data_IF_397843582753
#
_entry.id   IF_397843582753
#
_cell.length_a   1.000
_cell.length_b   1.000
_cell.length_c   1.000
_cell.angle_alpha   90.00
_cell.angle_beta   90.00
_cell.angle_gamma   90.00
#
_symmetry.space_group_name_H-M   'P 1'
#
loop_
_entity.id
_entity.type
_entity.pdbx_description
1 polymer ?
#
# COMPACT_ATOMS: atom_id res chain seq x y z
N UNK A 1 -4.44 20.81 -1.05
CA UNK A 1 -3.48 19.88 -0.11
C UNK A 1 -3.67 20.49 1.30
N UNK A 2 -3.63 21.77 1.77
CA UNK A 2 -3.96 22.19 2.85
C UNK A 2 -4.88 21.84 3.58
N UNK A 3 -6.46 21.61 3.31
CA UNK A 3 -7.83 21.14 4.26
C UNK A 3 -7.25 20.20 4.47
N UNK A 4 -6.34 19.13 3.46
CA UNK A 4 -6.60 17.31 3.91
C UNK A 4 -5.72 17.20 5.03
N UNK A 5 -4.48 18.10 4.77
CA UNK A 5 -3.66 18.01 6.18
C UNK A 5 -3.84 18.37 7.05
N UNK A 6 -4.68 19.59 7.25
CA UNK A 6 -4.96 19.68 8.66
C UNK A 6 -6.44 18.88 9.28
N UNK A 7 -7.34 18.18 8.47
CA UNK A 7 -8.44 16.49 8.46
C UNK A 7 -7.07 15.72 9.54
N UNK A 8 -5.82 15.63 8.48
CA UNK A 8 -5.15 14.41 8.86
C UNK A 8 -4.48 14.66 10.74
N UNK A 9 -3.80 16.34 10.33
CA UNK A 9 -3.55 16.50 11.87
C UNK A 9 -4.84 16.44 12.80
N UNK A 10 -5.74 17.05 13.09
CA UNK A 10 -7.18 16.52 13.53
C UNK A 10 -7.46 14.91 14.31
N UNK A 11 -7.12 14.45 12.88
CA UNK A 11 -7.21 12.57 13.13
C UNK A 11 -5.99 12.03 13.81
N UNK A 12 -5.04 12.83 14.15
CA UNK A 12 -3.63 12.39 14.60
C UNK A 12 -3.15 11.65 13.73
N UNK A 13 -3.21 11.54 12.38
CA UNK A 13 -2.49 10.64 11.45
C UNK A 13 -0.96 10.81 10.95
N UNK A 14 -0.98 10.30 10.19
CA UNK A 14 -0.05 10.41 9.75
C UNK A 14 0.23 10.47 8.22
N UNK A 15 0.30 11.96 7.25
CA UNK A 15 0.07 11.84 6.15
C UNK A 15 1.01 11.23 5.24
N UNK A 16 0.24 10.11 4.17
CA UNK A 16 1.01 9.82 3.05
C UNK A 16 0.36 10.46 1.69
N UNK A 17 0.61 11.70 1.79
CA UNK A 17 0.73 12.19 0.67
C UNK A 17 2.04 12.10 -0.19
N UNK A 18 1.78 12.01 -1.69
CA UNK A 18 3.00 12.18 -2.68
C UNK A 18 2.90 13.69 -3.12
N UNK A 19 4.21 14.10 -3.03
CA UNK A 19 3.64 15.96 -3.74
C UNK A 19 3.76 15.86 -5.11
N UNK A 20 3.23 16.92 -5.53
CA UNK A 20 3.25 16.72 -6.91
C UNK A 20 4.98 17.01 -8.09
N UNK A 21 4.96 17.47 -9.13
CA UNK A 21 6.06 17.76 -9.30
C UNK A 21 6.88 19.10 -9.29
N UNK A 22 7.62 19.62 -9.25
CA UNK A 22 7.68 21.06 -9.12
C UNK A 22 7.13 21.63 -7.72
N UNK A 23 6.70 20.94 -6.74
CA UNK A 23 6.42 21.11 -5.33
C UNK A 23 7.49 22.19 -4.53
N UNK A 24 6.88 23.06 -4.27
CA UNK A 24 7.52 24.06 -3.05
C UNK A 24 7.39 23.52 -1.70
N UNK A 25 8.22 24.04 -0.53
CA UNK A 25 8.29 24.16 0.26
C UNK A 25 6.95 24.61 0.81
N UNK A 26 6.47 24.23 2.23
CA UNK A 26 5.43 25.74 3.01
C UNK A 26 6.27 25.98 4.02
N UNK A 27 4.96 26.89 4.70
CA UNK A 27 5.81 27.07 6.07
C UNK A 27 6.72 26.30 6.89
N UNK A 28 7.86 26.53 7.88
CA UNK A 28 8.78 25.82 8.31
C UNK A 28 8.18 24.79 9.21
N UNK A 29 8.98 23.61 9.50
CA UNK A 29 8.28 23.07 10.29
C UNK A 29 6.98 22.15 9.42
N UNK A 30 5.86 22.27 9.10
CA UNK A 30 5.02 22.30 8.32
C UNK A 30 5.47 20.27 7.85
N UNK A 31 4.74 19.10 8.28
CA UNK A 31 5.00 17.55 7.83
C UNK A 31 5.46 17.31 6.08
N UNK A 32 4.77 18.36 5.07
CA UNK A 32 4.73 17.95 4.05
C UNK A 32 6.18 18.19 3.62
N UNK A 33 6.77 19.16 4.43
CA UNK A 33 7.77 19.29 3.54
C UNK A 33 9.10 18.61 3.92
N UNK A 34 9.07 17.75 4.51
CA UNK A 34 9.62 16.46 4.94
C UNK A 34 9.56 15.73 3.38
N UNK A 35 8.06 15.24 2.97
CA UNK A 35 8.36 14.26 1.70
C UNK A 35 8.64 15.74 0.16
N UNK A 36 8.28 16.94 0.06
CA UNK A 36 9.02 17.48 -0.62
C UNK A 36 10.63 17.62 -0.50
N UNK A 37 11.36 17.77 0.54
CA UNK A 37 12.48 17.71 0.34
C UNK A 37 12.85 16.24 0.23
N UNK A 38 12.41 15.45 0.07
CA UNK A 38 12.90 13.86 -0.16
C UNK A 38 12.64 13.74 -1.56
N UNK A 39 12.00 14.20 -2.32
CA UNK A 39 11.67 14.87 -3.80
C UNK A 39 12.65 15.18 -4.28
N UNK A 40 12.70 16.60 -4.16
CA UNK A 40 13.64 17.63 -4.09
C UNK A 40 14.85 16.73 -4.38
N UNK A 41 15.37 16.37 -3.23
CA UNK A 41 17.07 15.38 -3.30
C UNK A 41 17.08 14.30 -3.93
N UNK A 42 16.14 13.72 -4.42
CA UNK A 42 16.26 12.19 -5.32
C UNK A 42 15.47 12.49 -6.57
N UNK A 43 15.27 13.36 -6.89
CA UNK A 43 14.32 13.94 -8.64
C UNK A 43 13.47 13.24 -8.41
N UNK A 44 12.79 12.18 -7.66
CA UNK A 44 11.40 11.75 -7.91
C UNK A 44 10.97 11.55 -6.59
N UNK A 45 9.62 10.65 -6.55
CA UNK A 45 9.02 10.00 -5.13
C UNK A 45 9.25 8.96 -4.59
N UNK A 46 10.02 8.49 -5.81
CA UNK A 46 10.38 6.67 -5.58
C UNK A 46 10.90 6.29 -3.76
N UNK A 47 12.11 7.29 -3.56
CA UNK A 47 12.48 7.18 -2.67
C UNK A 47 11.66 7.14 -0.93
N UNK A 48 10.70 8.41 -1.36
CA UNK A 48 9.88 8.56 -0.43
C UNK A 48 8.72 7.52 -0.17
N UNK A 49 7.66 6.85 -1.48
CA UNK A 49 6.79 5.58 -1.55
C UNK A 49 7.52 4.71 -0.84
N UNK A 50 8.95 4.27 -1.19
CA UNK A 50 9.02 3.18 -0.59
C UNK A 50 9.48 3.20 0.92
N UNK A 51 10.42 4.45 1.44
CA UNK A 51 10.61 4.43 2.58
C UNK A 51 9.19 4.86 3.87
N UNK A 52 8.22 5.04 3.28
CA UNK A 52 6.91 5.46 3.72
C UNK A 52 5.69 4.16 3.63
N UNK A 53 6.30 3.37 3.18
CA UNK A 53 5.25 2.87 2.44
C UNK A 53 3.78 3.03 1.73
N UNK A 54 3.79 4.01 1.20
CA UNK A 54 2.69 4.14 0.30
C UNK A 54 2.21 3.42 -1.12
N UNK A 55 2.58 2.58 -0.94
CA UNK A 55 1.71 1.01 -1.83
C UNK A 55 1.30 0.35 -0.86
N UNK A 56 1.64 0.51 0.44
CA UNK A 56 0.57 -0.64 1.62
C UNK A 56 -0.94 -1.17 0.78
N UNK A 57 -1.63 0.61 0.38
CA UNK A 57 -3.22 0.07 0.19
C UNK A 57 -2.83 -0.66 -1.22
N UNK A 58 -2.57 -0.38 -1.80
CA UNK A 58 -3.09 -0.80 -3.51
C UNK A 58 -2.35 -1.85 -3.42
N UNK A 59 -1.08 -2.74 -2.64
CA UNK A 59 -1.36 -3.93 -2.39
C UNK A 59 -2.11 -5.08 -1.56
N UNK A 60 -3.02 -4.23 -0.39
CA UNK A 60 -3.64 -4.58 0.01
C UNK A 60 -4.98 -4.83 -1.01
N UNK A 61 -5.34 -4.08 -1.95
CA UNK A 61 -6.55 -4.16 -2.55
C UNK A 61 -5.97 -4.73 -3.95
N UNK A 62 -5.23 -5.01 -4.25
CA UNK A 62 -5.04 -5.92 -5.20
C UNK A 62 -4.79 -7.24 -4.44
N UNK A 63 -4.84 -7.87 -3.36
CA UNK A 63 -4.68 -9.38 -3.12
C UNK A 63 -5.76 -9.33 -2.69
N UNK A 64 -6.89 -8.51 -1.80
CA UNK A 64 -8.41 -8.96 -2.05
C UNK A 64 -9.03 -8.59 -3.14
N UNK A 65 -8.50 -8.15 -4.38
CA UNK A 65 -9.28 -8.74 -5.84
C UNK A 65 -8.71 -9.90 -6.11
N UNK A 66 -7.67 -10.44 -5.90
CA UNK A 66 -7.62 -11.76 -6.36
C UNK A 66 -8.29 -12.17 -5.22
N UNK A 67 -8.58 -12.21 -4.35
CA UNK A 67 -9.25 -13.23 -3.36
C UNK A 67 -10.43 -13.85 -3.39
N UNK A 68 -10.80 -11.92 -4.27
CA UNK A 68 -11.81 -12.14 -4.94
C UNK A 68 -12.90 -12.96 -5.74
N UNK A 69 -11.41 -12.63 -7.04
CA UNK A 69 -11.61 -13.45 -8.67
C UNK A 69 -11.52 -14.82 -8.03
N UNK A 70 -10.59 -15.50 -7.04
CA UNK A 70 -9.89 -16.97 -7.26
C UNK A 70 -10.65 -17.73 -6.15
N UNK A 71 -11.13 -16.88 -5.35
CA UNK A 71 -11.82 -17.68 -4.30
C UNK A 71 -13.40 -17.38 -3.66
N UNK A 72 -14.12 -16.85 -4.76
CA UNK A 72 -15.46 -16.34 -4.33
C UNK A 72 -16.06 -15.04 -3.48
N UNK A 73 -14.63 -14.18 -2.98
CA UNK A 73 -15.07 -12.94 -2.20
C UNK A 73 -15.73 -13.21 -1.22
N UNK A 74 -16.47 -14.74 -0.85
CA UNK A 74 -17.12 -14.37 0.08
C UNK A 74 -16.74 -15.37 1.81
N UNK A 75 -17.18 -14.89 2.91
CA UNK A 75 -17.09 -16.33 3.51
C UNK A 75 -18.35 -17.25 3.68
N UNK A 76 -18.62 -18.50 3.74
CA UNK A 76 -19.52 -19.51 3.57
C UNK A 76 -20.02 -19.86 4.95
N UNK A 77 -18.81 -19.99 5.75
CA UNK A 77 -19.39 -20.31 7.10
C UNK A 77 -19.94 -19.36 8.57
N UNK A 78 -20.90 -20.09 9.39
CA UNK A 78 -21.36 -19.14 9.94
C UNK A 78 -20.82 -18.93 11.37
N UNK A 79 -20.03 -19.69 11.85
CA UNK A 79 -19.35 -19.59 12.86
C UNK A 79 -17.71 -18.65 12.70
N UNK A 80 -17.90 -17.56 13.61
CA UNK A 80 -16.41 -17.24 13.60
C UNK A 80 -15.09 -17.81 13.43
N UNK A 81 -14.92 -18.79 14.76
CA UNK A 81 -13.73 -19.20 14.62
C UNK A 81 -13.44 -20.16 13.12
N UNK A 82 -14.41 -20.76 12.76
CA UNK A 82 -14.59 -21.27 11.19
C UNK A 82 -14.84 -20.36 9.75
N UNK A 83 -14.56 -19.02 10.24
CA UNK A 83 -14.79 -18.16 9.19
C UNK A 83 -13.67 -17.90 9.12
N UNK A 84 -12.51 -17.62 10.23
CA UNK A 84 -11.29 -17.64 10.32
C UNK A 84 -10.37 -18.20 9.93
N UNK A 85 -10.93 -20.03 10.19
CA UNK A 85 -10.15 -21.19 9.92
C UNK A 85 -10.54 -20.70 7.77
N UNK A 86 -11.52 -20.89 7.53
CA UNK A 86 -11.78 -20.62 5.84
C UNK A 86 -11.25 -19.43 5.52
N UNK A 87 -10.51 -18.18 5.97
CA UNK A 87 -10.01 -17.43 5.24
C UNK A 87 -8.26 -17.75 5.50
N UNK A 88 -8.06 -18.39 6.71
CA UNK A 88 -6.47 -19.18 6.22
C UNK A 88 -6.48 -19.90 5.29
N UNK A 89 -7.75 -20.84 4.99
CA UNK A 89 -7.48 -21.70 3.84
C UNK A 89 -7.14 -21.08 2.57
N UNK A 90 -7.93 -19.90 2.51
CA UNK A 90 -8.16 -19.01 1.31
C UNK A 90 -6.70 -18.27 1.52
N UNK A 91 -5.97 -17.94 2.09
CA UNK A 91 -4.61 -17.66 2.26
C UNK A 91 -3.54 -18.40 1.42
N UNK A 92 -3.38 -19.44 2.39
CA UNK A 92 -2.93 -20.44 2.10
C UNK A 92 -3.15 -21.13 0.19
N UNK A 93 -4.31 -21.24 -0.02
CA UNK A 93 -3.97 -21.41 -1.50
C UNK A 93 -4.00 -20.12 -2.44
N UNK A 94 -4.33 -18.87 -2.03
CA UNK A 94 -3.38 -17.80 -3.18
C UNK A 94 -2.23 -17.79 -2.79
N UNK A 95 -1.27 -18.20 -1.71
CA UNK A 95 0.09 -17.70 -1.16
C UNK A 95 0.58 -18.84 -2.48
N UNK A 96 -0.15 -20.09 -2.41
CA UNK A 96 0.19 -21.38 -3.24
C UNK A 96 0.54 -20.84 -4.55
N UNK A 97 -0.80 -20.25 -5.06
CA UNK A 97 -0.88 -19.98 -6.83
C UNK A 97 -0.03 -18.84 -6.97
N UNK A 98 0.42 -18.07 -6.30
CA UNK A 98 1.31 -16.83 -6.76
C UNK A 98 2.63 -17.37 -6.78
N UNK A 99 2.72 -18.82 -5.67
CA UNK A 99 4.53 -19.40 -6.16
C UNK A 99 4.50 -19.99 -7.27
N UNK A 100 3.24 -20.87 -7.80
CA UNK A 100 3.38 -21.43 -8.89
C UNK A 100 3.16 -20.79 -10.26
N UNK A 101 2.44 -19.08 -10.06
CA UNK A 101 2.49 -18.59 -11.32
C UNK A 101 3.47 -17.66 -11.57
N UNK A 102 4.92 -16.91 -10.75
CA UNK A 102 5.78 -16.10 -10.37
C UNK A 102 7.10 -17.31 -11.41
N UNK A 103 7.04 -16.26 -12.68
CA UNK A 103 8.33 -17.34 -13.46
C UNK A 103 9.50 -16.87 -13.23
N UNK A 104 10.14 -17.85 -13.50
CA UNK A 104 11.60 -17.76 -13.08
C UNK A 104 12.63 -17.29 -14.13
N UNK A 105 12.90 -15.66 -13.63
CA UNK A 105 13.47 -15.36 -14.76
C UNK A 105 15.26 -15.49 -14.67
N UNK A 106 15.55 -15.92 -15.55
CA UNK A 106 16.96 -16.41 -15.86
C UNK A 106 18.07 -15.50 -16.75
N UNK A 107 19.21 -14.74 -16.34
CA UNK A 107 19.68 -14.08 -17.37
C UNK A 107 20.75 -15.05 -17.96
N UNK A 108 20.92 -15.62 -18.79
CA UNK A 108 22.16 -16.22 -19.60
C UNK A 108 22.46 -15.08 -20.01
N UNK A 109 24.13 -14.91 -20.09
CA UNK A 109 25.34 -14.47 -19.99
C UNK A 109 25.85 -15.08 -21.92
#
# INVERSE_FOLDING_TARGET
>A
TRHCHDAIRIKRAVPLIPPREGAAFWEQGHPRNLAVGCQKLYGSNNKWKKRYGYHKRSLSETAMYRVKQLLGGKLSLRNYNAQVGETYAMIKALNKLTGLGMPETQYIV
#
